data_IF_878845034695
#
_entry.id   IF_878845034695
#
_cell.length_a   1.000
_cell.length_b   1.000
_cell.length_c   1.000
_cell.angle_alpha   90.00
_cell.angle_beta   90.00
_cell.angle_gamma   90.00
#
_symmetry.space_group_name_H-M   'P 1'
#
loop_
_entity.id
_entity.type
_entity.pdbx_description
1 polymer ?
#
# COMPACT_ATOMS: atom_id res chain seq x y z
N UNK A 1 24.28 -6.76 -30.37
CA UNK A 1 23.47 -7.76 -29.72
C UNK A 1 22.11 -7.52 -29.76
N UNK A 2 21.51 -8.09 -29.81
CA UNK A 2 19.98 -7.99 -29.73
C UNK A 2 19.53 -8.37 -28.04
N UNK A 3 19.12 -7.20 -27.30
CA UNK A 3 18.68 -7.11 -26.09
C UNK A 3 16.65 -7.25 -26.59
N UNK A 4 16.98 -8.92 -26.88
CA UNK A 4 15.50 -9.66 -27.02
C UNK A 4 15.21 -9.48 -25.58
N UNK A 5 14.11 -8.49 -25.08
CA UNK A 5 13.12 -9.09 -23.98
C UNK A 5 12.79 -9.85 -24.12
N UNK A 6 12.49 -10.74 -22.93
CA UNK A 6 12.09 -12.23 -22.90
C UNK A 6 10.32 -12.08 -23.23
N UNK A 7 10.02 -12.81 -23.57
CA UNK A 7 8.50 -13.04 -24.47
C UNK A 7 7.49 -12.32 -23.00
N UNK A 8 6.71 -11.79 -23.17
CA UNK A 8 5.82 -11.86 -22.14
C UNK A 8 4.82 -13.46 -22.03
N UNK A 9 5.14 -13.92 -20.75
CA UNK A 9 4.17 -15.17 -20.40
C UNK A 9 2.78 -14.93 -20.30
N UNK A 10 1.92 -15.98 -20.43
CA UNK A 10 0.86 -15.38 -20.52
C UNK A 10 0.64 -15.65 -18.95
N UNK A 11 -0.26 -14.47 -18.45
CA UNK A 11 -0.47 -14.57 -16.67
C UNK A 11 -1.81 -13.98 -16.41
N UNK A 12 -2.36 -14.17 -14.84
CA UNK A 12 -3.30 -14.49 -14.50
C UNK A 12 -3.73 -12.95 -14.05
N UNK A 13 -2.66 -12.15 -13.57
CA UNK A 13 -2.89 -10.75 -13.07
C UNK A 13 -1.63 -10.14 -13.75
N UNK A 14 -2.50 -8.95 -13.83
CA UNK A 14 -1.52 -7.89 -14.51
C UNK A 14 -1.58 -6.65 -13.24
N UNK A 15 -0.22 -6.14 -13.04
CA UNK A 15 0.00 -4.81 -11.65
C UNK A 15 0.08 -3.95 -12.24
N UNK A 16 -0.12 -2.99 -12.55
CA UNK A 16 0.57 -1.32 -12.94
C UNK A 16 1.40 -0.79 -11.74
N UNK A 17 2.66 0.00 -12.08
CA UNK A 17 3.05 0.64 -10.80
C UNK A 17 3.64 -0.68 -9.92
N UNK A 18 4.97 -0.53 -9.86
CA UNK A 18 6.00 -1.23 -8.72
C UNK A 18 5.81 -0.49 -7.47
N UNK A 19 5.02 0.22 -6.96
CA UNK A 19 5.00 1.19 -6.22
C UNK A 19 4.41 0.39 -4.90
N UNK A 20 4.56 0.73 -3.58
CA UNK A 20 4.10 0.34 -2.19
C UNK A 20 2.74 -0.84 -2.45
N UNK A 21 1.64 0.25 -3.15
CA UNK A 21 0.36 -0.29 -3.60
C UNK A 21 0.86 -1.78 -4.43
N UNK A 22 1.25 -1.83 -5.36
CA UNK A 22 1.41 -2.34 -6.95
C UNK A 22 2.44 -4.01 -6.27
N UNK A 23 3.13 -3.45 -5.19
CA UNK A 23 4.01 -4.51 -4.50
C UNK A 23 3.08 -5.13 -3.54
N UNK A 24 2.46 -4.81 -2.75
CA UNK A 24 1.62 -5.62 -1.80
C UNK A 24 0.53 -6.18 -2.93
N UNK A 25 0.03 -6.14 -3.61
CA UNK A 25 -1.25 -6.06 -4.73
C UNK A 25 -0.76 -7.49 -5.90
N UNK A 26 0.52 -7.16 -6.02
CA UNK A 26 1.42 -8.81 -6.85
C UNK A 26 1.79 -9.73 -5.62
N UNK A 27 2.04 -9.49 -4.29
CA UNK A 27 2.38 -10.43 -3.42
C UNK A 27 1.52 -11.38 -2.73
N UNK A 28 0.06 -10.62 -2.64
CA UNK A 28 -1.23 -11.21 -2.47
C UNK A 28 -1.42 -12.08 -3.50
N UNK A 29 -1.92 -11.41 -4.68
CA UNK A 29 -2.11 -12.18 -6.16
C UNK A 29 -1.02 -13.55 -5.95
N UNK A 30 -0.01 -13.34 -5.66
CA UNK A 30 1.28 -14.92 -5.85
C UNK A 30 0.47 -15.37 -4.81
N UNK A 31 0.37 -15.21 -3.51
CA UNK A 31 0.29 -15.97 -2.17
C UNK A 31 -1.29 -16.86 -2.51
N UNK A 32 -2.11 -16.33 -3.71
CA UNK A 32 -3.27 -16.66 -4.21
C UNK A 32 -2.85 -17.78 -5.49
N UNK A 33 -1.67 -18.08 -5.55
CA UNK A 33 -0.98 -19.02 -6.27
C UNK A 33 -1.40 -18.68 -7.90
N UNK A 34 -1.55 -17.09 -8.26
CA UNK A 34 -1.68 -16.69 -9.49
C UNK A 34 -0.23 -16.42 -10.27
N UNK A 35 -0.49 -16.46 -11.59
CA UNK A 35 0.89 -15.93 -12.05
C UNK A 35 0.72 -14.38 -12.43
N UNK A 36 1.75 -13.36 -11.97
CA UNK A 36 1.83 -11.99 -12.34
C UNK A 36 2.58 -11.23 -13.04
N UNK A 37 2.10 -10.74 -14.37
CA UNK A 37 3.05 -9.52 -14.84
C UNK A 37 2.81 -7.77 -14.13
N UNK A 38 4.28 -7.74 -13.35
CA UNK A 38 4.43 -6.14 -12.44
C UNK A 38 4.59 -5.58 -13.79
N UNK A 39 4.11 -4.30 -14.36
CA UNK A 39 4.77 -2.98 -15.04
C UNK A 39 4.87 -2.15 -14.56
N UNK A 40 6.57 -1.23 -14.88
CA UNK A 40 6.94 0.28 -13.89
C UNK A 40 6.93 0.99 -15.53
N UNK A 41 6.96 2.04 -15.52
CA UNK A 41 7.31 3.14 -15.92
C UNK A 41 8.61 3.49 -15.98
N UNK A 42 9.38 3.09 -14.07
CA UNK A 42 10.34 3.52 -13.83
C UNK A 42 11.64 2.07 -14.36
N UNK A 43 12.65 2.72 -13.58
CA UNK A 43 13.73 1.53 -14.06
C UNK A 43 13.51 0.64 -12.90
N UNK A 44 13.72 -0.36 -12.38
CA UNK A 44 14.21 -1.03 -11.56
C UNK A 44 14.75 -0.90 -10.71
N UNK A 45 15.72 0.35 -10.29
CA UNK A 45 15.97 0.84 -9.41
C UNK A 45 14.94 1.76 -8.56
N UNK A 46 14.00 2.11 -9.25
CA UNK A 46 13.22 2.73 -8.99
C UNK A 46 11.72 2.04 -7.89
N UNK A 47 12.08 0.49 -7.94
CA UNK A 47 11.31 -0.24 -7.09
C UNK A 47 11.00 -0.40 -5.81
N UNK A 48 9.25 0.08 -5.79
CA UNK A 48 8.87 1.01 -4.26
C UNK A 48 8.48 2.07 -4.27
N UNK A 49 8.81 3.14 -5.25
CA UNK A 49 8.13 4.15 -5.56
C UNK A 49 8.00 5.15 -4.46
N UNK A 50 7.28 5.35 -4.55
CA UNK A 50 7.72 7.21 -3.42
C UNK A 50 7.93 6.70 -2.01
N UNK A 51 7.09 5.50 -1.15
CA UNK A 51 7.33 4.86 -0.55
C UNK A 51 8.34 4.50 -0.04
N UNK A 52 9.11 4.03 -0.61
CA UNK A 52 10.84 4.22 -0.58
C UNK A 52 11.47 5.33 0.08
N UNK A 53 11.31 6.25 -0.36
CA UNK A 53 11.75 7.88 -0.35
C UNK A 53 10.97 8.31 1.20
N UNK A 54 9.62 7.55 1.47
CA UNK A 54 9.09 8.27 2.66
C UNK A 54 9.18 7.87 4.18
N UNK A 55 9.07 8.73 4.87
CA UNK A 55 9.82 8.43 6.18
C UNK A 55 9.46 7.73 7.00
N UNK A 56 8.17 6.32 6.52
CA UNK A 56 8.25 5.21 7.04
C UNK A 56 7.05 5.06 8.34
N UNK A 57 6.06 5.66 8.03
CA UNK A 57 5.35 5.58 8.64
C UNK A 57 3.60 5.00 8.49
N UNK A 58 3.05 4.13 9.61
CA UNK A 58 1.79 3.61 9.07
C UNK A 58 0.91 4.15 10.36
N UNK A 59 -0.18 4.46 9.74
CA UNK A 59 -1.39 4.46 10.53
C UNK A 59 -2.16 3.17 11.13
N UNK A 60 -1.75 3.27 12.27
CA UNK A 60 -2.46 1.97 13.07
C UNK A 60 -3.18 2.40 14.13
N UNK A 61 -4.17 2.28 14.66
CA UNK A 61 -5.61 2.24 15.55
C UNK A 61 -5.20 1.66 16.70
N UNK A 62 -5.06 1.62 17.99
CA UNK A 62 -5.43 0.99 19.32
C UNK A 62 -3.81 0.08 19.47
N UNK A 63 -3.21 0.18 19.21
CA UNK A 63 -1.93 -0.74 18.91
C UNK A 63 -1.21 -0.83 20.09
N UNK A 64 -0.48 -1.83 20.26
CA UNK A 64 0.35 -2.47 21.61
C UNK A 64 1.23 -1.22 21.53
N UNK A 65 1.93 -0.63 20.78
CA UNK A 65 2.93 0.68 20.93
C UNK A 65 2.46 1.76 21.58
N UNK A 66 0.51 2.43 21.14
CA UNK A 66 0.11 3.06 21.59
C UNK A 66 -0.50 2.99 23.15
N UNK A 67 -0.59 1.71 23.25
CA UNK A 67 -1.21 1.12 24.59
C UNK A 67 -0.28 0.99 25.64
N UNK A 68 1.22 0.75 25.33
CA UNK A 68 2.34 0.88 25.81
C UNK A 68 3.53 2.44 26.31
N UNK A 69 2.83 2.88 25.35
CA UNK A 69 2.97 4.78 25.81
C UNK A 69 1.28 5.65 26.05
N UNK A 70 0.78 4.46 26.69
CA UNK A 70 -0.27 5.34 27.80
C UNK A 70 -1.38 6.23 26.74
N UNK A 71 -1.36 5.86 25.56
CA UNK A 71 -2.24 6.53 24.17
C UNK A 71 -3.65 5.63 24.23
N UNK A 72 -4.68 6.35 24.18
CA UNK A 72 -6.36 5.76 24.62
C UNK A 72 -6.42 5.77 22.90
N UNK A 73 -6.30 4.97 22.43
CA UNK A 73 -7.36 5.31 21.07
C UNK A 73 -8.47 4.12 21.10
N UNK A 74 -9.24 3.90 19.60
CA UNK A 74 -9.98 3.53 19.29
C UNK A 74 -10.79 3.34 18.03
N UNK A 75 -11.51 2.37 17.14
CA UNK A 75 -11.82 2.72 16.09
C UNK A 75 -12.89 3.76 15.86
N UNK A 76 -13.93 4.01 16.98
CA UNK A 76 -14.41 5.26 16.73
C UNK A 76 -13.78 6.51 16.94
N UNK A 77 -13.04 6.65 17.66
CA UNK A 77 -12.29 7.51 17.85
C UNK A 77 -11.46 8.38 16.07
N UNK A 78 -10.69 7.32 16.16
CA UNK A 78 -10.05 6.97 14.69
C UNK A 78 -10.88 7.73 13.40
N UNK A 79 -12.51 7.05 13.24
CA UNK A 79 -12.77 7.45 12.04
C UNK A 79 -13.54 8.54 12.34
N UNK A 80 -14.15 9.09 13.70
CA UNK A 80 -14.15 10.28 14.21
C UNK A 80 -13.33 11.58 13.77
N UNK A 81 -11.83 11.06 14.17
CA UNK A 81 -11.13 12.29 13.43
C UNK A 81 -10.69 12.02 11.83
N UNK A 82 -10.97 10.93 11.28
CA UNK A 82 -10.76 11.06 9.74
C UNK A 82 -11.87 11.47 9.21
N UNK A 83 -12.94 11.36 9.29
CA UNK A 83 -14.23 11.97 9.18
C UNK A 83 -14.10 13.78 9.32
N UNK A 84 -13.78 14.11 10.56
CA UNK A 84 -14.17 15.48 10.76
C UNK A 84 -12.31 16.03 9.58
N UNK A 85 -11.62 15.19 9.52
CA UNK A 85 -10.80 15.72 8.43
C UNK A 85 -11.04 15.80 7.28
N UNK A 86 -11.42 14.59 6.79
CA UNK A 86 -11.97 14.94 5.53
C UNK A 86 -13.06 15.53 4.81
N UNK A 87 -14.03 15.84 5.95
CA UNK A 87 -15.34 16.50 5.97
C UNK A 87 -16.77 15.56 4.71
N UNK A 88 -16.14 14.64 3.95
CA UNK A 88 -17.08 13.81 3.36
C UNK A 88 -18.62 14.60 2.74
N UNK A 89 -19.01 15.71 2.49
CA UNK A 89 -19.36 16.57 2.49
C UNK A 89 -20.30 16.64 1.09
N UNK A 90 -19.36 15.77 0.01
CA UNK A 90 -19.87 15.83 -1.31
C UNK A 90 -21.04 14.28 -1.77
N UNK A 91 -21.56 14.20 -2.82
CA UNK A 91 -22.10 13.10 -3.40
C UNK A 91 -21.25 11.94 -4.05
N UNK A 92 -19.62 12.83 -4.10
CA UNK A 92 -18.71 11.74 -4.75
C UNK A 92 -17.87 11.59 -3.92
N UNK A 93 -18.14 11.60 -2.49
CA UNK A 93 -17.60 11.55 -1.31
C UNK A 93 -17.77 9.96 -0.89
N UNK A 94 -18.80 9.65 -1.76
CA UNK A 94 -19.16 8.07 -1.22
C UNK A 94 -18.33 7.06 -1.50
N UNK A 95 -17.95 6.73 -2.24
CA UNK A 95 -16.47 5.67 -2.24
C UNK A 95 -15.52 6.21 -1.63
N UNK A 96 -14.53 7.06 -1.24
CA UNK A 96 -13.64 7.61 -1.12
C UNK A 96 -14.46 7.46 1.05
N UNK A 97 -15.50 7.83 1.42
CA UNK A 97 -15.89 7.47 3.07
C UNK A 97 -15.88 6.12 3.19
N UNK A 98 -16.23 4.80 2.07
CA UNK A 98 -16.44 4.07 2.22
C UNK A 98 -15.04 2.94 2.07
N UNK A 99 -13.86 3.77 1.91
CA UNK A 99 -12.64 2.89 1.49
C UNK A 99 -11.90 3.55 2.86
N UNK A 100 -12.24 4.91 2.95
CA UNK A 100 -11.71 5.11 4.61
C UNK A 100 -12.04 4.51 5.40
N UNK A 101 -13.50 4.01 5.95
CA UNK A 101 -14.20 3.81 6.99
C UNK A 101 -13.35 1.71 7.01
N UNK A 102 -13.29 1.23 5.49
CA UNK A 102 -12.88 -0.09 5.89
C UNK A 102 -11.23 0.43 6.28
N UNK A 103 -10.54 1.21 6.11
CA UNK A 103 -9.17 1.48 5.96
C UNK A 103 -8.63 1.59 7.57
N UNK A 104 -9.67 2.69 7.75
CA UNK A 104 -9.92 2.35 9.41
C UNK A 104 -9.99 1.22 10.57
N UNK A 105 -10.95 0.18 10.20
CA UNK A 105 -11.06 -0.41 10.65
C UNK A 105 -10.14 -1.72 10.53
N UNK A 106 -9.49 -1.89 9.24
CA UNK A 106 -8.17 -2.55 9.14
C UNK A 106 -7.12 -2.24 10.14
N UNK A 107 -7.00 -0.99 10.09
CA UNK A 107 -5.90 -0.22 11.00
C UNK A 107 -6.20 -0.58 12.43
N UNK A 108 -7.00 -1.25 12.57
CA UNK A 108 -7.41 -1.30 13.97
C UNK A 108 -7.42 -2.86 14.23
N UNK A 109 -7.73 -3.46 13.05
CA UNK A 109 -8.10 -5.06 13.47
C UNK A 109 -6.82 -5.33 12.83
N UNK A 110 -6.72 -6.05 11.45
CA UNK A 110 -5.55 -7.09 11.19
C UNK A 110 -4.07 -6.72 10.61
N UNK A 111 -4.13 -5.03 10.34
CA UNK A 111 -3.02 -4.86 9.81
C UNK A 111 -1.87 -4.85 10.34
N UNK A 112 -1.67 -4.24 11.55
CA UNK A 112 -0.64 -4.57 11.93
C UNK A 112 -0.26 -6.05 12.25
N UNK A 113 -0.86 -7.21 12.57
CA UNK A 113 -0.24 -8.59 12.72
C UNK A 113 0.06 -9.10 10.92
N UNK A 114 -0.76 -8.67 9.67
CA UNK A 114 -0.65 -8.86 8.58
C UNK A 114 1.01 -8.40 7.88
N UNK A 115 0.82 -6.83 8.54
CA UNK A 115 2.02 -6.31 8.08
C UNK A 115 3.68 -7.22 8.78
N UNK A 116 3.35 -7.44 10.03
CA UNK A 116 4.54 -8.15 10.97
C UNK A 116 4.44 -9.71 10.29
N UNK A 117 3.83 -10.14 10.07
CA UNK A 117 3.76 -11.22 8.82
C UNK A 117 4.53 -11.39 7.56
N UNK A 118 4.65 -10.34 7.17
CA UNK A 118 5.30 -9.82 6.13
C UNK A 118 7.08 -9.71 5.97
N UNK A 119 6.88 -8.83 7.63
CA UNK A 119 8.49 -8.97 8.12
C UNK A 119 9.01 -7.18 8.23
N UNK A 120 8.03 -6.63 8.28
CA UNK A 120 7.43 -5.00 8.65
C UNK A 120 8.20 -4.94 10.44
N UNK A 121 8.56 -4.07 10.75
CA UNK A 121 8.98 -3.96 12.04
C UNK A 121 9.16 -2.75 12.44
N UNK A 122 8.51 -2.20 13.68
CA UNK A 122 7.59 -1.27 14.55
C UNK A 122 9.28 -0.78 15.36
N UNK A 123 9.55 0.81 15.04
CA UNK A 123 10.47 1.63 16.21
C UNK A 123 9.21 1.63 17.25
N UNK A 124 9.67 1.21 18.99
CA UNK A 124 8.63 1.59 19.76
C UNK A 124 8.61 2.84 19.94
N UNK A 125 7.87 3.91 18.90
CA UNK A 125 7.53 5.16 19.41
C UNK A 125 6.16 5.52 18.17
N UNK A 126 5.45 6.25 18.84
CA UNK A 126 4.01 6.50 17.86
C UNK A 126 4.15 7.76 17.73
N UNK A 127 3.98 8.58 16.53
CA UNK A 127 4.04 9.74 16.80
C UNK A 127 2.88 10.13 15.90
N UNK A 128 2.65 11.91 16.10
CA UNK A 128 1.93 12.10 15.50
C UNK A 128 2.32 12.73 13.75
N UNK A 129 1.12 12.38 13.48
CA UNK A 129 0.73 12.46 11.45
C UNK A 129 0.73 14.33 11.47
N UNK A 130 0.77 15.12 10.20
CA UNK A 130 0.53 16.09 10.28
C UNK A 130 -1.16 16.42 10.34
N UNK A 131 -1.41 17.04 11.14
CA UNK A 131 -2.71 18.09 11.50
C UNK A 131 -3.10 18.22 9.64
N UNK A 132 -4.16 17.70 9.64
CA UNK A 132 -4.90 18.04 8.64
C UNK A 132 -5.47 19.16 8.91
N UNK A 133 -5.30 20.40 8.00
CA UNK A 133 -5.53 21.78 7.69
C UNK A 133 -6.86 21.99 6.66
N UNK A 134 -7.05 23.11 6.24
CA UNK A 134 -8.06 23.60 5.64
C UNK A 134 -9.07 23.73 6.74
N UNK A 135 -10.65 23.52 6.39
CA UNK A 135 -11.83 24.14 7.28
C UNK A 135 -12.50 23.24 7.73
N UNK A 136 -11.48 22.03 7.78
CA UNK A 136 -11.71 21.05 8.84
C UNK A 136 -12.25 21.84 9.92
N UNK A 137 -13.49 22.14 10.38
CA UNK A 137 -14.07 22.45 11.73
C UNK A 137 -14.61 21.14 12.45
N UNK A 138 -14.57 20.30 12.14
CA UNK A 138 -14.66 18.84 12.69
C UNK A 138 -13.52 18.50 13.67
N UNK A 139 -13.68 17.39 14.44
CA UNK A 139 -12.50 16.33 14.94
C UNK A 139 -11.03 15.89 14.35
N UNK A 140 -10.43 16.42 14.67
CA UNK A 140 -9.40 15.82 13.58
C UNK A 140 -8.42 14.76 14.63
N UNK A 141 -6.68 14.96 14.61
CA UNK A 141 -5.77 14.01 15.20
C UNK A 141 -5.35 14.11 16.06
N UNK A 142 -6.80 13.52 16.87
CA UNK A 142 -7.08 13.59 18.38
C UNK A 142 -5.75 12.59 19.41
N UNK A 143 -5.46 11.81 18.65
CA UNK A 143 -3.77 11.15 19.50
C UNK A 143 -3.37 10.93 18.15
N UNK A 144 -1.65 10.50 18.50
CA UNK A 144 -0.73 9.93 18.03
C UNK A 144 -1.12 8.79 17.15
N UNK A 145 -0.94 8.52 15.87
CA UNK A 145 -1.50 7.07 15.03
C UNK A 145 0.34 6.72 14.41
N UNK A 146 0.77 7.63 13.95
CA UNK A 146 1.96 7.26 12.92
C UNK A 146 2.74 6.16 13.75
N UNK A 147 2.99 5.61 13.38
CA UNK A 147 3.96 3.77 13.76
C UNK A 147 5.10 4.39 12.83
N UNK A 148 6.54 4.55 13.36
CA UNK A 148 7.66 4.75 12.70
C UNK A 148 7.96 3.54 12.39
N UNK A 149 8.13 2.69 11.13
CA UNK A 149 8.73 1.36 10.94
C UNK A 149 10.60 1.69 10.85
N UNK A 150 10.86 0.44 11.47
CA UNK A 150 12.23 0.19 11.39
C UNK A 150 13.10 0.05 10.11
N UNK A 151 13.99 1.10 9.24
CA UNK A 151 14.36 1.17 8.19
C UNK A 151 13.31 2.11 7.49
N UNK A 152 12.56 3.06 7.76
CA UNK A 152 11.93 4.33 7.14
C UNK A 152 11.11 3.47 6.26
N UNK A 153 11.17 4.30 4.78
CA UNK A 153 10.57 3.73 3.72
C UNK A 153 10.99 2.39 3.05
N UNK A 154 12.55 2.45 2.89
CA UNK A 154 12.76 0.92 2.93
C UNK A 154 12.66 -0.06 3.74
N UNK A 155 11.90 -0.09 5.04
CA UNK A 155 11.51 -1.31 6.38
C UNK A 155 10.00 -1.12 5.77
N UNK A 156 9.72 -0.46 4.97
CA UNK A 156 7.93 -0.47 4.24
C UNK A 156 8.25 -1.61 3.43
N UNK A 157 8.87 -1.16 2.35
CA UNK A 157 8.88 -1.81 1.12
C UNK A 157 9.75 -3.00 0.43
N UNK A 158 11.03 -3.46 1.59
CA UNK A 158 11.47 -4.30 0.99
C UNK A 158 11.40 -5.70 1.26
N UNK A 159 10.37 -5.50 2.52
CA UNK A 159 9.76 -7.34 2.69
C UNK A 159 8.63 -7.61 1.42
N UNK A 160 8.20 -6.52 0.97
CA UNK A 160 7.41 -7.08 -0.71
C UNK A 160 8.56 -7.34 -2.07
N UNK A 161 9.33 -6.37 -1.73
CA UNK A 161 10.73 -6.41 -2.62
C UNK A 161 11.19 -7.77 -2.41
N UNK A 162 11.19 -8.26 -1.70
CA UNK A 162 11.98 -10.03 -1.69
C UNK A 162 11.04 -10.67 -2.21
N UNK A 163 9.66 -10.96 -1.74
CA UNK A 163 8.85 -11.40 -2.47
C UNK A 163 8.09 -12.01 -3.88
N UNK A 164 8.37 -10.41 -4.74
CA UNK A 164 8.50 -10.19 -5.88
C UNK A 164 9.41 -10.96 -6.71
N UNK A 165 10.57 -9.90 -5.85
CA UNK A 165 11.88 -11.13 -6.31
C UNK A 165 12.07 -12.68 -6.62
N UNK A 166 12.17 -12.92 -5.17
CA UNK A 166 12.16 -14.57 -4.97
C UNK A 166 10.92 -15.03 -6.29
N UNK A 167 9.71 -14.60 -6.03
CA UNK A 167 8.75 -15.17 -7.36
C UNK A 167 9.20 -14.88 -8.94
N UNK A 168 9.97 -14.01 -9.19
CA UNK A 168 10.38 -13.70 -10.72
C UNK A 168 11.30 -14.37 -10.69
N UNK A 169 12.04 -15.09 -10.20
CA UNK A 169 13.17 -16.22 -10.26
C UNK A 169 12.64 -17.23 -10.03
N UNK A 170 11.13 -18.12 -9.80
CA UNK A 170 10.90 -18.98 -9.67
C UNK A 170 9.82 -19.12 -11.42
N UNK A 171 9.82 -18.29 -11.83
CA UNK A 171 8.66 -17.69 -12.86
C UNK A 171 7.50 -17.43 -12.60
N UNK A 172 7.22 -17.12 -11.81
CA UNK A 172 5.98 -16.82 -11.05
C UNK A 172 5.20 -15.93 -11.19
N UNK A 173 6.44 -14.76 -11.35
CA UNK A 173 6.24 -13.57 -11.76
C UNK A 173 7.07 -12.77 -12.74
N UNK A 174 7.10 -11.83 -13.85
CA UNK A 174 7.77 -11.36 -14.51
C UNK A 174 7.14 -9.59 -14.59
N UNK A 175 8.53 -9.32 -14.14
CA UNK A 175 8.75 -7.65 -14.02
C UNK A 175 9.22 -6.88 -15.29
N UNK A 176 8.68 -6.33 -15.85
CA UNK A 176 8.96 -5.15 -16.70
C UNK A 176 9.24 -3.97 -16.62
N UNK A 177 9.87 -3.25 -16.49
CA UNK A 177 10.84 -1.63 -16.24
C UNK A 177 11.02 -1.13 -17.28
N UNK A 178 10.61 0.44 -17.49
CA UNK A 178 10.52 1.35 -18.64
C UNK A 178 9.26 1.06 -19.47
N UNK A 179 8.35 0.57 -19.31
CA UNK A 179 7.43 0.09 -19.30
C UNK A 179 5.81 0.91 -19.02
N UNK A 180 5.18 1.96 -20.38
CA UNK A 180 4.42 2.38 -19.39
C UNK A 180 3.08 2.45 -19.93
N UNK A 181 2.32 1.69 -19.25
CA UNK A 181 0.98 1.58 -19.53
C UNK A 181 -0.05 2.95 -19.78
N UNK A 182 -0.62 2.86 -20.96
CA UNK A 182 -1.53 4.25 -21.69
C UNK A 182 -2.56 3.25 -21.93
N UNK A 183 -3.02 2.48 -21.82
CA UNK A 183 -4.57 2.29 -22.07
C UNK A 183 -4.94 0.81 -21.78
N UNK A 184 -5.86 0.14 -21.74
CA UNK A 184 -6.87 -0.65 -21.31
C UNK A 184 -6.78 -1.90 -22.63
N UNK A 185 -6.56 -2.86 -22.90
CA UNK A 185 -7.35 -3.77 -23.96
C UNK A 185 -8.73 -4.43 -23.38
N UNK A 186 -9.40 -4.35 -24.13
CA UNK A 186 -10.30 -4.50 -24.16
C UNK A 186 -11.01 -5.93 -25.14
N UNK A 187 -11.67 -6.90 -24.89
CA UNK A 187 -12.23 -7.92 -25.92
C UNK A 187 -13.79 -8.09 -25.08
N UNK A 188 -15.00 -8.10 -26.09
CA UNK A 188 -16.19 -8.43 -25.46
C UNK A 188 -17.05 -7.80 -24.56
N UNK A 189 -16.34 -6.92 -24.23
CA UNK A 189 -16.38 -5.88 -22.84
C UNK A 189 -15.75 -6.01 -21.27
N UNK A 190 -14.88 -7.27 -21.65
CA UNK A 190 -13.98 -7.49 -20.88
C UNK A 190 -12.49 -7.02 -20.81
N UNK A 191 -11.77 -6.94 -20.03
CA UNK A 191 -10.14 -6.00 -20.09
C UNK A 191 -9.76 -7.72 -20.16
N UNK A 192 -9.08 -7.58 -21.38
CA UNK A 192 -8.04 -8.59 -21.64
C UNK A 192 -6.30 -8.47 -21.52
N UNK A 193 -6.29 -7.43 -21.12
CA UNK A 193 -4.85 -6.92 -21.39
C UNK A 193 -4.23 -5.02 -21.62
N UNK A 194 -3.29 -4.69 -21.19
CA UNK A 194 -3.06 -3.56 -21.09
C UNK A 194 -2.00 -2.93 -22.43
N UNK A 195 -1.98 -1.68 -22.82
CA UNK A 195 -1.50 -1.33 -23.97
C UNK A 195 -0.15 -0.27 -23.23
#
# INVERSE_FOLDING_TARGET
MGTGQPPIQDTDVIVVGAGLAGLVAATEALASGRRVLLLDQEPAAALGGQAYWSFGGLFLVDSPEQRRLRVRDSTELAWRDWSGTAGFDRAEDYWPRRWAQAYVEFAAGEKRCWLHAQGVRWFPLVQWAERGGYDATGHGNSVPRFHVTWGTGPGIVEPFVRQVRAAAETGRLQMLFRHRVTGLRTSEGTVDGVT
#
